data_IF_562511569192
#
_entry.id   IF_562511569192
#
_cell.length_a   1.000
_cell.length_b   1.000
_cell.length_c   1.000
_cell.angle_alpha   90.00
_cell.angle_beta   90.00
_cell.angle_gamma   90.00
#
_symmetry.space_group_name_H-M   'P 1'
#
loop_
_entity.id
_entity.type
_entity.pdbx_description
1 polymer ?
#
# COMPACT_ATOMS: atom_id res chain seq x y z
N UNK A 1 19.71 59.94 -26.33
CA UNK A 1 20.31 58.61 -26.18
C UNK A 1 19.87 58.10 -25.13
N UNK A 2 19.92 59.00 -23.61
CA UNK A 2 19.89 58.41 -22.47
C UNK A 2 18.46 58.13 -22.14
N UNK A 3 17.17 58.78 -22.75
CA UNK A 3 15.96 58.71 -22.52
C UNK A 3 15.44 56.82 -22.93
N UNK A 4 15.79 56.67 -23.85
CA UNK A 4 15.28 55.57 -24.47
C UNK A 4 16.19 54.31 -23.43
N UNK A 5 16.91 54.72 -23.22
CA UNK A 5 17.34 53.30 -22.03
C UNK A 5 17.12 53.11 -20.63
N UNK A 6 16.27 54.35 -20.34
CA UNK A 6 15.68 54.39 -19.25
C UNK A 6 14.23 53.78 -19.32
N UNK A 7 13.34 53.93 -20.85
CA UNK A 7 12.52 53.61 -21.13
C UNK A 7 12.43 51.76 -21.49
N UNK A 8 13.63 51.31 -22.50
CA UNK A 8 13.60 50.08 -22.24
C UNK A 8 14.11 49.22 -20.61
N UNK A 9 14.49 50.13 -19.92
CA UNK A 9 14.52 49.18 -18.89
C UNK A 9 13.46 49.01 -17.69
N UNK A 10 13.02 50.19 -17.87
CA UNK A 10 11.26 50.13 -17.36
C UNK A 10 10.48 49.35 -18.10
N UNK A 11 10.28 48.98 -19.12
CA UNK A 11 9.60 47.67 -20.12
C UNK A 11 10.33 46.68 -19.56
N UNK A 12 11.62 46.37 -19.57
CA UNK A 12 12.29 45.29 -19.75
C UNK A 12 11.75 45.02 -17.69
N UNK A 13 11.90 45.31 -16.88
CA UNK A 13 11.42 45.49 -15.21
C UNK A 13 10.01 45.14 -15.48
N UNK A 14 9.21 45.37 -16.10
CA UNK A 14 7.83 45.51 -16.20
C UNK A 14 7.23 44.30 -16.52
N UNK A 15 8.18 43.69 -17.75
CA UNK A 15 8.15 42.47 -18.64
C UNK A 15 8.24 41.38 -17.66
N UNK A 16 9.56 41.54 -16.59
CA UNK A 16 9.82 41.19 -15.69
C UNK A 16 9.23 40.66 -15.24
N UNK A 17 8.95 41.52 -14.29
CA UNK A 17 7.60 41.72 -13.53
C UNK A 17 6.36 41.03 -13.47
N UNK A 18 5.53 40.59 -14.77
CA UNK A 18 4.39 40.43 -15.38
C UNK A 18 4.75 38.98 -15.40
N UNK A 19 5.75 38.90 -16.24
CA UNK A 19 6.60 37.21 -16.18
C UNK A 19 6.56 36.25 -15.01
N UNK A 20 7.10 36.74 -13.98
CA UNK A 20 7.36 36.28 -12.60
C UNK A 20 5.62 36.32 -11.60
N UNK A 21 4.61 37.49 -11.87
CA UNK A 21 3.79 37.28 -11.25
C UNK A 21 2.94 36.19 -12.20
N UNK A 22 2.40 36.19 -13.82
CA UNK A 22 2.04 35.63 -14.39
C UNK A 22 2.48 33.72 -13.79
N UNK A 23 3.62 33.63 -14.11
CA UNK A 23 4.47 32.10 -13.59
C UNK A 23 3.55 32.04 -12.19
N UNK A 24 3.73 32.75 -11.17
CA UNK A 24 3.69 32.74 -9.76
C UNK A 24 2.16 32.25 -9.96
N UNK A 25 1.25 32.93 -10.51
CA UNK A 25 -0.46 32.92 -10.51
C UNK A 25 -0.18 31.13 -11.33
N UNK A 26 0.35 31.43 -12.25
CA UNK A 26 0.17 29.96 -12.71
C UNK A 26 0.25 28.93 -12.23
N UNK A 27 1.32 28.98 -10.91
CA UNK A 27 1.70 27.64 -10.30
C UNK A 27 0.39 27.51 -9.40
N UNK A 28 0.11 28.33 -8.70
CA UNK A 28 -1.63 28.28 -7.65
C UNK A 28 -2.47 27.84 -8.46
N UNK A 29 -3.02 27.94 -9.82
CA UNK A 29 -3.81 27.34 -10.43
C UNK A 29 -4.11 26.00 -10.87
N UNK A 30 -2.83 25.01 -10.89
CA UNK A 30 -2.61 23.47 -11.21
C UNK A 30 -3.06 22.89 -10.19
N UNK A 31 -3.58 23.51 -8.39
CA UNK A 31 -3.95 22.67 -7.42
C UNK A 31 -5.50 22.66 -7.88
N UNK A 32 -5.54 21.33 -8.13
CA UNK A 32 -6.91 20.96 -8.26
C UNK A 32 -7.76 20.70 -7.13
N UNK A 33 -8.25 22.10 -6.74
CA UNK A 33 -9.05 22.24 -5.38
C UNK A 33 -10.44 21.64 -5.03
N UNK A 34 -10.89 20.56 -6.14
CA UNK A 34 -11.87 20.40 -6.22
C UNK A 34 -11.98 18.51 -6.05
N UNK A 35 -10.61 18.35 -5.38
CA UNK A 35 -10.32 16.71 -5.36
C UNK A 35 -10.35 16.30 -3.93
N UNK A 36 -11.40 15.21 -3.78
CA UNK A 36 -11.98 15.18 -2.35
C UNK A 36 -10.44 13.96 -1.81
N UNK A 37 -10.38 14.09 -0.39
CA UNK A 37 -9.30 13.73 0.07
C UNK A 37 -9.02 12.34 0.01
N UNK A 38 -8.01 11.65 0.01
CA UNK A 38 -8.00 9.81 -0.18
C UNK A 38 -8.44 9.66 0.90
N UNK A 39 -9.30 8.67 0.82
CA UNK A 39 -9.66 7.42 2.07
C UNK A 39 -10.30 6.24 1.84
N UNK A 40 -10.11 5.53 2.74
CA UNK A 40 -10.90 4.20 3.08
C UNK A 40 -12.09 3.88 2.17
N UNK A 41 -12.11 2.89 0.95
CA UNK A 41 -13.77 2.53 0.70
C UNK A 41 -14.31 1.85 1.67
N UNK A 42 -13.66 0.97 2.19
CA UNK A 42 -13.92 -0.10 3.55
C UNK A 42 -12.43 -0.33 4.17
N UNK A 43 -13.09 -1.11 5.55
CA UNK A 43 -11.86 -1.46 6.63
C UNK A 43 -11.43 -3.12 6.15
N UNK A 44 -9.62 -2.51 6.15
CA UNK A 44 -9.27 -3.99 6.10
C UNK A 44 -9.56 -5.24 6.45
N UNK A 45 -10.07 -6.45 5.86
CA UNK A 45 -10.35 -7.85 6.38
C UNK A 45 -9.52 -8.52 7.29
N UNK A 46 -9.97 -9.52 8.60
CA UNK A 46 -9.09 -10.01 8.08
C UNK A 46 -8.90 -11.39 7.48
N UNK A 47 -7.46 -11.72 7.43
CA UNK A 47 -7.05 -12.83 6.70
C UNK A 47 -6.83 -14.26 7.13
N UNK A 48 -7.68 -15.28 6.92
CA UNK A 48 -7.04 -16.78 7.18
C UNK A 48 -6.86 -17.48 6.35
N UNK A 49 -5.54 -18.02 6.34
CA UNK A 49 -5.05 -19.28 5.87
C UNK A 49 -4.28 -20.54 6.15
N UNK A 50 -3.66 -21.20 5.91
CA UNK A 50 -2.99 -22.92 6.18
C UNK A 50 -1.72 -22.04 6.21
N UNK A 51 -0.65 -22.82 6.88
CA UNK A 51 0.16 -22.89 6.57
C UNK A 51 0.94 -22.97 5.65
N UNK A 52 1.87 -22.50 5.26
CA UNK A 52 2.65 -22.85 3.57
C UNK A 52 1.80 -21.94 2.26
N UNK A 53 0.56 -21.31 3.19
CA UNK A 53 -0.70 -20.86 2.46
C UNK A 53 0.09 -19.52 1.43
N UNK A 54 -0.77 -18.26 0.98
CA UNK A 54 -0.85 -17.29 0.83
C UNK A 54 -1.73 -16.16 1.37
N UNK A 55 -1.32 -15.20 1.92
CA UNK A 55 -1.87 -14.34 2.81
C UNK A 55 -1.74 -13.05 1.69
N UNK A 56 -3.17 -12.40 1.50
CA UNK A 56 -3.13 -11.21 0.47
C UNK A 56 -3.87 -10.28 1.48
N UNK A 57 -3.58 -8.78 1.92
CA UNK A 57 -4.65 -8.07 2.48
C UNK A 57 -4.78 -6.87 1.26
N UNK A 58 -5.71 -6.59 1.13
CA UNK A 58 -5.77 -5.66 0.13
C UNK A 58 -6.58 -4.13 0.77
N UNK A 59 -6.60 -3.29 -0.02
CA UNK A 59 -6.32 -1.69 0.47
C UNK A 59 -7.26 -1.01 -0.49
N UNK A 60 -8.49 -0.55 -0.54
CA UNK A 60 -8.56 0.03 -1.49
C UNK A 60 -9.37 1.32 -0.78
N UNK A 61 -8.98 2.43 -2.28
CA UNK A 61 -8.99 3.79 -1.48
C UNK A 61 -9.14 4.46 -2.59
N UNK A 62 -10.85 5.43 -2.38
CA UNK A 62 -10.79 6.17 -2.79
C UNK A 62 -10.26 7.68 -3.24
N UNK A 63 -10.36 8.18 -4.53
CA UNK A 63 -9.67 9.06 -4.70
C UNK A 63 -7.45 9.33 -4.21
N UNK A 64 -7.52 8.05 -4.97
CA UNK A 64 -5.82 7.74 -4.40
C UNK A 64 -4.80 8.01 -5.30
N UNK A 65 -5.44 9.41 -5.59
CA UNK A 65 -4.29 10.34 -6.91
C UNK A 65 -3.42 10.79 -5.57
N UNK A 66 -1.81 10.63 -6.43
CA UNK A 66 -1.17 11.15 -5.38
C UNK A 66 -0.98 10.52 -3.97
N UNK A 67 -1.64 9.67 -3.79
CA UNK A 67 -1.55 9.27 -2.63
C UNK A 67 -0.24 8.04 -1.94
N UNK A 68 0.45 8.28 -0.99
CA UNK A 68 1.46 7.34 -0.17
C UNK A 68 0.77 6.27 0.45
N UNK A 69 0.63 5.00 -0.21
CA UNK A 69 0.36 4.35 0.89
C UNK A 69 1.72 3.14 1.15
N UNK A 70 1.57 2.78 2.08
CA UNK A 70 2.61 2.34 3.23
C UNK A 70 1.76 0.89 4.35
N UNK A 71 2.87 -0.06 3.89
CA UNK A 71 2.34 -1.07 5.20
C UNK A 71 3.29 -1.59 6.13
N UNK A 72 2.49 -1.72 7.07
CA UNK A 72 2.94 -1.77 8.51
C UNK A 72 2.44 -3.25 9.51
N UNK A 73 3.55 -3.53 10.19
CA UNK A 73 3.58 -4.57 11.17
C UNK A 73 2.95 -4.26 12.36
N UNK A 74 1.76 -4.06 13.22
CA UNK A 74 1.52 -3.49 13.85
C UNK A 74 1.94 -3.72 15.26
N UNK A 75 1.70 -5.35 15.25
CA UNK A 75 2.39 -5.92 16.57
C UNK A 75 3.85 -5.78 16.73
N UNK A 76 4.83 -5.57 15.90
CA UNK A 76 6.17 -5.72 15.96
C UNK A 76 6.90 -3.93 15.74
N UNK A 77 6.11 -3.33 15.58
CA UNK A 77 5.98 -1.54 15.11
C UNK A 77 7.50 -1.83 13.67
N UNK A 78 7.00 -2.74 12.90
CA UNK A 78 7.78 -2.79 11.79
C UNK A 78 7.00 -2.00 10.54
N UNK A 79 7.83 -1.07 9.93
CA UNK A 79 7.90 -0.91 8.39
C UNK A 79 7.87 -2.10 7.63
N UNK A 80 6.83 -2.25 6.70
CA UNK A 80 7.11 -3.59 5.89
C UNK A 80 7.33 -2.63 4.10
N UNK A 81 6.46 -1.84 4.17
CA UNK A 81 6.45 -1.04 2.87
C UNK A 81 5.92 0.05 2.83
N UNK A 82 6.78 1.17 1.98
CA UNK A 82 6.36 2.70 1.87
C UNK A 82 6.58 2.57 0.48
N UNK A 83 5.38 3.95 -0.87
CA UNK A 83 5.43 4.23 -1.59
C UNK A 83 5.54 2.85 -2.86
N UNK A 84 5.30 1.88 -2.72
CA UNK A 84 5.66 0.87 -3.83
C UNK A 84 6.94 0.43 -3.58
N UNK A 85 7.62 0.43 -2.87
CA UNK A 85 8.75 -0.16 -2.27
C UNK A 85 8.73 -0.88 -0.98
N UNK A 86 9.63 -2.35 -0.79
CA UNK A 86 9.50 -3.07 0.40
C UNK A 86 10.76 -2.53 1.18
N UNK A 87 10.62 -2.21 2.46
CA UNK A 87 11.36 -2.08 3.01
C UNK A 87 11.96 -3.13 3.88
N UNK A 88 10.80 -3.46 4.47
CA UNK A 88 11.42 -4.72 5.37
C UNK A 88 11.71 -5.62 3.83
N UNK A 89 12.87 -6.20 3.48
CA UNK A 89 13.57 -7.11 2.87
C UNK A 89 12.63 -8.82 2.98
N UNK A 90 11.71 -9.13 2.95
CA UNK A 90 11.70 -10.68 3.11
C UNK A 90 11.28 -11.59 1.28
N UNK A 91 12.27 -12.28 1.16
CA UNK A 91 11.53 -13.30 -0.30
C UNK A 91 10.37 -13.30 -0.54
N UNK A 92 9.43 -13.86 0.65
CA UNK A 92 7.75 -13.77 0.66
C UNK A 92 6.55 -12.98 0.11
N UNK A 93 7.35 -11.64 0.73
CA UNK A 93 6.78 -10.31 0.67
C UNK A 93 6.31 -9.88 -0.50
N UNK A 94 5.21 -9.06 -1.04
CA UNK A 94 4.90 -8.94 -2.69
C UNK A 94 3.97 -7.59 -2.36
N UNK A 95 4.13 -6.64 -2.80
CA UNK A 95 3.66 -5.46 -3.27
C UNK A 95 2.64 -5.02 -4.59
N UNK A 96 1.60 -4.37 -4.48
CA UNK A 96 1.09 -3.89 -5.96
C UNK A 96 0.18 -3.18 -5.66
N UNK A 97 -0.64 -2.96 -7.03
CA UNK A 97 -1.94 -2.22 -7.21
C UNK A 97 -2.64 -3.57 -8.21
N UNK A 98 -3.98 -4.08 -7.39
CA UNK A 98 -5.15 -4.49 -8.50
C UNK A 98 -5.59 -3.83 -9.58
N UNK A 99 -5.64 -2.11 -9.59
CA UNK A 99 -6.38 -1.35 -9.74
C UNK A 99 -6.23 0.06 -9.61
N UNK A 100 -5.79 1.33 -10.09
CA UNK A 100 -6.14 2.44 -9.62
C UNK A 100 -6.03 3.17 -8.30
N UNK A 101 -7.32 2.02 -7.48
CA UNK A 101 -7.97 2.45 -6.34
C UNK A 101 -7.53 1.13 -5.21
N UNK A 102 -7.33 -0.08 -5.66
CA UNK A 102 -6.89 -1.09 -4.83
C UNK A 102 -5.10 -1.44 -4.95
N UNK A 103 -4.69 -1.02 -3.84
CA UNK A 103 -3.74 -1.95 -3.57
C UNK A 103 -3.55 -3.22 -2.76
N UNK A 104 -2.45 -4.02 -2.58
CA UNK A 104 -2.18 -4.98 -1.95
C UNK A 104 -0.82 -5.15 -1.11
N UNK A 105 -0.96 -5.87 0.05
CA UNK A 105 0.52 -6.51 0.33
C UNK A 105 0.45 -8.36 0.73
N UNK A 106 1.22 -8.74 0.08
CA UNK A 106 0.81 -10.20 -0.23
C UNK A 106 2.06 -11.33 0.56
N UNK A 107 1.79 -11.82 1.73
CA UNK A 107 3.00 -12.80 2.27
C UNK A 107 2.58 -14.57 1.40
N UNK A 108 3.46 -15.01 1.09
CA UNK A 108 3.92 -16.29 0.34
C UNK A 108 4.64 -17.21 1.41
N UNK A 109 3.71 -18.21 1.38
CA UNK A 109 4.79 -19.64 2.68
C UNK A 109 4.48 -19.06 3.77
N UNK A 110 2.79 -19.02 4.24
CA UNK A 110 2.96 -18.30 5.33
C UNK A 110 3.38 -19.30 6.74
N UNK A 111 3.84 -18.88 7.60
CA UNK A 111 4.63 -19.23 9.37
C UNK A 111 3.77 -18.83 9.74
N UNK A 112 3.65 -19.54 11.26
CA UNK A 112 2.86 -19.28 12.30
C UNK A 112 3.29 -18.06 12.78
N UNK A 113 5.06 -17.62 12.67
CA UNK A 113 5.24 -16.50 13.03
C UNK A 113 4.72 -15.17 12.59
N UNK A 114 4.17 -15.28 11.30
CA UNK A 114 3.06 -14.46 10.19
C UNK A 114 2.01 -13.99 11.31
N UNK A 115 1.27 -14.84 12.17
CA UNK A 115 0.47 -14.62 12.79
C UNK A 115 0.57 -12.93 13.15
N UNK A 116 -0.52 -12.00 13.83
CA UNK A 116 -0.47 -10.66 13.76
C UNK A 116 -1.61 -9.66 13.33
N UNK A 117 -1.24 -8.62 13.67
CA UNK A 117 -1.63 -7.25 13.22
C UNK A 117 -1.21 -6.24 11.92
N UNK A 118 -2.01 -6.17 10.49
CA UNK A 118 -1.07 -6.19 9.49
C UNK A 118 -2.14 -4.28 9.67
N UNK A 119 -1.04 -3.05 9.27
CA UNK A 119 -1.66 -2.26 8.66
C UNK A 119 -1.79 -1.53 7.44
N UNK A 120 -3.09 -1.27 6.65
CA UNK A 120 -2.47 -0.15 5.48
C UNK A 120 -2.25 1.09 6.33
N UNK A 121 -1.45 2.12 5.87
CA UNK A 121 -1.53 3.23 6.07
C UNK A 121 -1.51 4.58 4.84
N UNK A 122 -2.06 5.60 4.82
CA UNK A 122 -2.47 6.50 3.89
C UNK A 122 -1.72 8.02 4.30
N UNK A 123 -0.45 8.28 3.62
CA UNK A 123 0.08 9.48 4.14
C UNK A 123 -0.45 10.82 3.81
N UNK A 124 -2.12 10.81 4.29
CA UNK A 124 -2.31 11.96 4.37
C UNK A 124 -1.85 12.97 5.98
N UNK A 125 -2.42 14.47 5.84
CA UNK A 125 -2.26 15.19 7.08
C UNK A 125 -4.05 15.08 7.46
N UNK A 126 -4.44 14.80 8.36
CA UNK A 126 -3.82 13.85 9.04
C UNK A 126 -3.35 12.15 8.95
N UNK A 127 -2.44 11.65 9.12
CA UNK A 127 -2.58 9.80 8.39
C UNK A 127 -3.77 9.29 8.85
N UNK A 128 -4.23 8.48 7.93
CA UNK A 128 -5.02 7.31 7.88
C UNK A 128 -4.81 5.90 7.81
N UNK A 129 -5.24 5.37 8.79
CA UNK A 129 -4.84 3.70 8.40
C UNK A 129 -5.78 2.64 8.65
N UNK A 130 -5.91 1.59 8.23
CA UNK A 130 -6.87 0.58 8.73
C UNK A 130 -6.14 -0.94 8.96
N UNK A 131 -6.39 -1.59 9.76
CA UNK A 131 -5.95 -2.64 10.29
C UNK A 131 -6.84 -3.98 9.92
N UNK A 132 -6.20 -5.19 9.75
CA UNK A 132 -6.41 -6.47 9.84
C UNK A 132 -5.31 -7.47 10.44
N UNK A 133 -6.14 -8.33 11.39
CA UNK A 133 -5.36 -9.85 11.49
C UNK A 133 -5.18 -10.48 10.69
N UNK A 134 -3.80 -11.51 10.24
CA UNK A 134 -3.69 -12.99 9.95
C UNK A 134 -3.93 -13.89 11.04
N UNK A 135 -4.94 -14.82 10.40
CA UNK A 135 -4.97 -15.90 11.64
C UNK A 135 -4.19 -17.17 10.49
N UNK A 136 -3.73 -18.08 10.78
CA UNK A 136 -3.84 -19.51 10.36
C UNK A 136 -5.16 -20.42 10.81
N UNK A 137 -5.19 -20.49 9.81
CA UNK A 137 -6.74 -22.00 9.61
C UNK A 137 -6.63 -23.03 8.53
N UNK A 138 -7.25 -23.81 8.88
CA UNK A 138 -7.49 -25.24 8.32
C UNK A 138 -6.45 -26.00 8.88
N UNK A 139 -6.99 -27.22 8.80
CA UNK A 139 -6.09 -28.63 9.41
C UNK A 139 -4.96 -28.40 8.38
N UNK A 140 -3.82 -28.64 9.14
CA UNK A 140 -2.61 -29.38 8.25
C UNK A 140 -3.23 -30.95 8.73
N UNK A 141 -3.89 -31.34 7.67
CA UNK A 141 -3.73 -32.69 7.17
C UNK A 141 -2.36 -33.24 7.33
N UNK A 142 -2.30 -33.79 8.49
CA UNK A 142 -0.63 -34.28 8.61
C UNK A 142 -0.29 -35.57 7.93
N UNK A 143 0.28 -36.13 7.27
CA UNK A 143 0.16 -36.98 6.39
C UNK A 143 0.25 -38.57 7.79
N UNK A 144 0.61 -38.01 8.87
CA UNK A 144 -0.42 -38.93 9.82
C UNK A 144 -2.29 -39.19 10.35
N UNK A 145 -2.58 -38.31 9.90
CA UNK A 145 -3.73 -38.22 9.52
C UNK A 145 -4.58 -38.70 8.74
N UNK A 146 -4.27 -38.24 7.16
CA UNK A 146 -4.09 -39.64 6.52
C UNK A 146 -3.74 -40.97 6.66
N UNK A 147 -2.87 -41.49 7.28
CA UNK A 147 -2.31 -42.66 8.00
C UNK A 147 -3.81 -42.93 8.76
N UNK A 148 -4.23 -42.36 9.63
CA UNK A 148 -5.22 -42.65 10.57
C UNK A 148 -6.78 -42.41 9.82
N UNK A 149 -6.99 -42.03 9.10
CA UNK A 149 -8.49 -41.98 8.14
C UNK A 149 -7.99 -43.27 7.38
N UNK A 150 -6.26 -43.86 6.93
CA UNK A 150 -6.59 -45.51 6.12
C UNK A 150 -6.99 -45.96 7.19
N UNK A 151 -6.13 -45.94 8.04
CA UNK A 151 -6.64 -47.26 9.10
C UNK A 151 -7.79 -47.49 9.61
N UNK A 152 -8.56 -46.10 9.58
CA UNK A 152 -9.65 -46.07 10.34
C UNK A 152 -10.85 -46.73 9.36
N UNK A 153 -10.20 -46.16 7.59
CA UNK A 153 -11.24 -46.96 6.62
C UNK A 153 -10.73 -48.51 6.18
N UNK A 154 -9.80 -49.26 7.17
CA UNK A 154 -8.93 -50.60 6.66
C UNK A 154 -8.43 -50.14 5.46
N UNK A 155 -8.31 -49.10 4.82
CA UNK A 155 -7.30 -49.20 3.49
C UNK A 155 -5.64 -48.94 3.62
N UNK A 156 -5.05 -49.86 4.36
CA UNK A 156 -3.45 -49.82 4.19
C UNK A 156 -2.86 -49.74 2.80
N UNK A 157 -2.72 -48.39 3.14
CA UNK A 157 -1.32 -47.77 1.89
C UNK A 157 -0.27 -48.49 1.97
N UNK A 158 -0.18 -49.55 1.29
CA UNK A 158 1.55 -49.65 0.85
C UNK A 158 2.15 -48.54 -0.18
N UNK A 159 2.87 -48.39 0.64
CA UNK A 159 3.89 -47.70 -0.10
C UNK A 159 5.33 -48.27 -0.21
N UNK A 160 6.00 -48.78 -1.52
CA UNK A 160 6.93 -49.15 -1.56
C UNK A 160 7.99 -47.79 -1.93
#
# INVERSE_FOLDING_TARGET
MFQTYNLIWKLLKLTICTVFVLAYLQINVLADENSEAPRFVRPMRNVTVPIGGKATFDCDIKNAKSVVVSWFRRDKNIVLAVAGYLIKRDPRYRIGRSSPESYFFQIKNVRESDVGQYECQLGTSPPQNTSAFLNIGGKNLSTTDFKLAFTKFGLSLFIQ
#
